data_IF_053930862289
#
_entry.id   IF_053930862289
#
_cell.length_a   1.000
_cell.length_b   1.000
_cell.length_c   1.000
_cell.angle_alpha   90.00
_cell.angle_beta   90.00
_cell.angle_gamma   90.00
#
_symmetry.space_group_name_H-M   'P 1'
#
loop_
_entity.id
_entity.type
_entity.pdbx_description
1 polymer ?
#
# COMPACT_ATOMS: atom_id res chain seq x y z
N UNK A 1 6.45 -27.17 -32.02
CA UNK A 1 6.62 -25.63 -31.24
C UNK A 1 5.93 -25.87 -29.78
N UNK A 2 6.17 -25.44 -28.34
CA UNK A 2 5.69 -25.60 -26.89
C UNK A 2 5.09 -25.08 -26.69
N UNK A 3 3.90 -24.06 -27.97
CA UNK A 3 3.63 -23.15 -27.90
C UNK A 3 2.24 -22.99 -26.46
N UNK A 4 1.91 -24.17 -26.00
CA UNK A 4 0.96 -24.56 -25.00
C UNK A 4 1.55 -24.49 -23.92
N UNK A 5 2.59 -25.14 -23.82
CA UNK A 5 3.53 -24.57 -21.71
C UNK A 5 3.99 -22.81 -21.82
N UNK A 6 4.44 -21.76 -22.99
CA UNK A 6 4.55 -20.56 -22.74
C UNK A 6 2.91 -20.08 -22.50
N UNK A 7 2.14 -20.13 -23.50
CA UNK A 7 0.56 -19.87 -23.02
C UNK A 7 0.20 -19.87 -22.15
N UNK A 8 0.57 -21.23 -21.09
CA UNK A 8 -0.17 -21.59 -19.87
C UNK A 8 0.79 -20.94 -18.68
N UNK A 9 2.36 -20.76 -18.61
CA UNK A 9 2.88 -19.84 -18.13
C UNK A 9 2.84 -18.41 -17.63
N UNK A 10 2.18 -17.77 -19.25
CA UNK A 10 2.14 -16.50 -19.40
C UNK A 10 0.57 -16.01 -18.63
N UNK A 11 -0.42 -16.73 -19.02
CA UNK A 11 -2.00 -16.87 -18.09
C UNK A 11 -1.70 -16.43 -16.79
N UNK A 12 -0.89 -17.79 -16.57
CA UNK A 12 -0.97 -17.65 -14.68
C UNK A 12 0.01 -16.61 -14.22
N UNK A 13 0.85 -16.48 -15.03
CA UNK A 13 1.94 -14.88 -14.61
C UNK A 13 0.83 -13.88 -14.65
N UNK A 14 0.32 -13.71 -15.71
CA UNK A 14 -0.83 -12.52 -15.69
C UNK A 14 -2.20 -12.39 -15.02
N UNK A 15 -2.36 -13.63 -14.37
CA UNK A 15 -3.62 -13.62 -13.28
C UNK A 15 -3.22 -13.59 -12.29
N UNK A 16 -1.47 -13.95 -12.11
CA UNK A 16 -1.28 -13.84 -10.72
C UNK A 16 -0.42 -12.35 -10.48
N UNK A 17 -0.60 -11.53 -11.15
CA UNK A 17 -0.09 -10.01 -10.89
C UNK A 17 -0.93 -9.59 -9.63
N UNK A 18 -0.01 -8.72 -8.47
CA UNK A 18 -0.16 -8.20 -7.88
C UNK A 18 -0.89 -7.02 -8.17
N UNK A 19 -0.19 -6.06 -9.05
CA UNK A 19 -0.50 -4.87 -9.31
C UNK A 19 -1.56 -4.89 -10.67
N UNK A 20 -3.43 -4.44 -10.41
CA UNK A 20 -4.26 -4.31 -10.93
C UNK A 20 -4.25 -3.82 -12.04
N UNK A 21 -2.83 -2.32 -12.39
CA UNK A 21 -3.46 -1.80 -13.09
C UNK A 21 -2.46 -2.08 -14.28
N UNK A 22 -1.82 -2.99 -14.45
CA UNK A 22 -0.76 -4.08 -14.94
C UNK A 22 -1.40 -4.75 -15.71
N UNK A 23 -1.95 -5.59 -14.86
CA UNK A 23 -2.77 -6.52 -15.00
C UNK A 23 -3.93 -6.41 -15.92
N UNK A 24 -5.01 -5.34 -15.65
CA UNK A 24 -5.60 -4.97 -16.70
C UNK A 24 -5.17 -4.18 -17.96
N UNK A 25 -4.31 -3.68 -18.43
CA UNK A 25 -3.31 -3.00 -18.96
C UNK A 25 -2.96 -4.36 -19.91
N UNK A 26 -2.12 -5.38 -19.73
CA UNK A 26 -1.96 -6.52 -20.26
C UNK A 26 -3.26 -6.95 -21.05
N UNK A 27 -4.36 -7.49 -20.31
CA UNK A 27 -5.32 -8.18 -20.64
C UNK A 27 -6.15 -7.09 -21.51
N UNK A 28 -6.05 -6.09 -21.47
CA UNK A 28 -6.74 -5.08 -22.30
C UNK A 28 -5.80 -4.62 -23.97
N UNK A 29 -5.19 -5.59 -24.02
CA UNK A 29 -4.13 -5.11 -25.63
C UNK A 29 -4.75 -5.87 -26.56
N UNK A 30 -5.15 -5.46 -27.83
CA UNK A 30 -6.01 -6.01 -29.08
C UNK A 30 -5.24 -7.31 -29.47
N UNK A 31 -3.98 -7.52 -29.31
CA UNK A 31 -2.75 -9.28 -29.33
C UNK A 31 -2.53 -9.21 -28.25
N UNK A 32 -2.27 -10.57 -27.94
CA UNK A 32 -1.49 -11.06 -27.20
C UNK A 32 -0.33 -11.43 -27.01
N UNK A 33 0.18 -10.13 -25.72
CA UNK A 33 1.49 -10.57 -25.87
C UNK A 33 2.21 -11.93 -25.39
N UNK A 34 3.13 -12.07 -25.67
CA UNK A 34 4.08 -13.21 -25.39
C UNK A 34 4.54 -13.17 -23.97
N UNK A 35 4.65 -14.39 -23.55
CA UNK A 35 5.25 -14.38 -22.20
C UNK A 35 6.72 -13.66 -22.18
N UNK A 36 7.54 -13.75 -22.51
CA UNK A 36 8.65 -12.48 -22.61
C UNK A 36 8.05 -11.04 -22.51
N UNK A 37 7.30 -10.70 -23.20
CA UNK A 37 6.51 -9.21 -23.35
C UNK A 37 5.70 -8.99 -21.79
N UNK A 38 5.31 -9.96 -21.63
CA UNK A 38 5.06 -9.83 -20.20
C UNK A 38 5.55 -10.00 -18.60
N UNK A 39 6.58 -10.78 -19.03
CA UNK A 39 7.88 -10.78 -18.10
C UNK A 39 8.25 -9.21 -17.76
N UNK A 40 8.58 -8.77 -19.21
CA UNK A 40 9.66 -7.31 -19.09
C UNK A 40 8.61 -6.47 -18.64
N UNK A 41 6.73 -6.55 -19.10
CA UNK A 41 6.10 -5.22 -18.35
C UNK A 41 6.00 -5.27 -17.19
N UNK A 42 6.29 -6.54 -16.34
CA UNK A 42 6.16 -6.73 -15.20
C UNK A 42 7.04 -6.24 -14.23
N UNK A 43 8.17 -6.93 -14.98
CA UNK A 43 9.07 -6.57 -14.04
C UNK A 43 9.65 -4.40 -13.99
N UNK A 44 9.24 -4.01 -15.14
CA UNK A 44 9.27 -2.48 -15.37
C UNK A 44 8.17 -2.13 -14.66
N UNK A 45 7.23 -2.68 -14.46
CA UNK A 45 6.47 -1.54 -13.41
C UNK A 45 6.66 -1.84 -11.83
N UNK A 46 7.16 -2.81 -11.62
CA UNK A 46 7.85 -3.23 -10.16
C UNK A 46 8.85 -2.20 -9.95
N UNK A 47 9.70 -2.10 -11.06
CA UNK A 47 11.45 -1.33 -10.76
C UNK A 47 10.50 0.69 -10.86
N UNK A 48 9.39 0.75 -11.78
CA UNK A 48 8.34 1.82 -11.59
C UNK A 48 7.68 2.67 -10.31
N UNK A 49 7.14 1.02 -9.98
CA UNK A 49 6.45 1.44 -8.85
C UNK A 49 7.36 1.84 -7.51
N UNK A 50 8.33 0.96 -7.46
CA UNK A 50 9.20 1.05 -6.37
C UNK A 50 10.24 2.66 -6.25
N UNK A 51 10.17 3.03 -7.49
CA UNK A 51 11.06 4.19 -7.87
C UNK A 51 10.08 5.31 -7.80
N UNK A 52 8.92 5.37 -7.98
CA UNK A 52 7.82 6.20 -7.93
C UNK A 52 7.54 6.25 -6.74
N UNK A 53 7.34 5.46 -5.32
CA UNK A 53 7.58 5.42 -4.17
C UNK A 53 8.44 5.98 -3.55
N UNK A 54 9.79 6.38 -4.23
CA UNK A 54 11.03 7.49 -3.86
C UNK A 54 10.85 8.34 -3.98
N UNK A 55 10.74 8.86 -5.26
CA UNK A 55 10.33 10.01 -6.00
C UNK A 55 9.02 10.78 -5.26
N UNK A 56 8.07 10.12 -4.82
CA UNK A 56 6.53 10.74 -4.54
C UNK A 56 7.14 11.20 -3.07
N UNK A 57 8.03 9.90 -2.44
CA UNK A 57 8.05 10.32 -0.95
C UNK A 57 9.02 11.36 -0.67
N UNK A 58 9.94 11.49 -1.47
CA UNK A 58 10.97 12.78 -1.36
C UNK A 58 10.42 14.16 -2.21
N UNK A 59 9.66 14.79 -0.92
CA UNK A 59 8.67 15.89 -1.62
C UNK A 59 8.12 16.58 -2.45
N UNK A 60 6.95 17.03 -2.15
CA UNK A 60 5.90 18.00 -2.88
C UNK A 60 6.73 19.08 -3.66
N UNK A 61 7.79 19.20 -4.21
CA UNK A 61 8.46 20.23 -5.27
C UNK A 61 7.93 20.74 -6.67
N UNK A 62 7.17 21.20 -6.50
CA UNK A 62 6.46 22.15 -7.24
C UNK A 62 5.09 21.80 -8.00
N UNK A 63 3.56 22.06 -7.16
CA UNK A 63 2.98 22.28 -7.76
C UNK A 63 3.13 23.74 -8.02
N UNK A 64 3.38 24.03 -9.58
CA UNK A 64 2.54 25.40 -10.12
C UNK A 64 1.32 24.58 -10.48
N UNK A 65 0.76 25.86 -9.37
CA UNK A 65 -0.68 26.24 -9.91
C UNK A 65 -0.85 27.01 -10.68
N UNK A 66 -1.86 26.64 -11.47
CA UNK A 66 -2.32 27.66 -12.92
C UNK A 66 -3.73 27.85 -12.37
N UNK A 67 -4.02 29.34 -12.28
CA UNK A 67 -5.62 29.37 -12.22
C UNK A 67 -6.71 28.67 -11.15
N UNK A 68 -6.77 29.45 -10.10
CA UNK A 68 -8.37 30.23 -10.39
C UNK A 68 -8.54 30.91 -8.61
N UNK A 69 -8.45 31.83 -8.66
CA UNK A 69 -9.48 32.77 -7.64
C UNK A 69 -9.48 32.58 -5.90
N UNK A 70 -9.18 33.59 -4.96
CA UNK A 70 -9.31 34.73 -4.06
C UNK A 70 -10.25 33.54 -3.00
N UNK A 71 -9.94 33.72 -1.99
CA UNK A 71 -10.25 34.80 -0.79
C UNK A 71 -9.80 34.26 0.55
N UNK A 72 -9.21 35.29 1.25
CA UNK A 72 -8.27 35.58 2.19
C UNK A 72 -9.14 34.83 3.83
N UNK A 73 -8.59 34.93 5.17
CA UNK A 73 -7.27 35.98 5.42
C UNK A 73 -7.22 34.91 6.93
N UNK A 74 -5.54 34.84 7.23
CA UNK A 74 -4.95 35.28 8.71
C UNK A 74 -5.89 34.04 9.51
N UNK A 75 -5.06 33.68 10.67
CA UNK A 75 -3.71 33.79 11.42
C UNK A 75 -3.68 32.49 12.55
N UNK A 76 -2.34 32.29 12.66
CA UNK A 76 -1.81 31.81 14.47
C UNK A 76 -1.33 30.49 14.30
N UNK A 77 0.30 30.91 14.60
CA UNK A 77 1.48 29.84 15.15
C UNK A 77 1.66 28.92 15.82
N UNK A 78 3.15 28.23 15.17
CA UNK A 78 3.92 27.37 16.60
C UNK A 78 3.30 26.24 16.61
N UNK A 79 4.97 25.74 15.78
CA UNK A 79 5.39 24.48 16.70
C UNK A 79 5.11 23.09 18.00
N UNK A 80 5.14 21.95 17.28
CA UNK A 80 6.56 21.31 17.56
C UNK A 80 6.46 19.85 17.05
N UNK A 81 7.67 19.18 16.55
CA UNK A 81 7.70 18.06 15.79
C UNK A 81 7.39 16.56 16.81
N UNK A 82 6.01 15.94 16.46
CA UNK A 82 6.28 14.64 16.53
C UNK A 82 5.82 13.86 15.49
N UNK A 83 6.52 13.46 14.19
CA UNK A 83 6.35 12.59 13.57
C UNK A 83 4.77 11.60 13.29
N UNK A 84 3.90 11.65 12.69
CA UNK A 84 3.26 10.41 12.08
C UNK A 84 2.07 10.22 11.30
N UNK A 85 2.43 10.00 10.27
CA UNK A 85 1.45 8.60 9.72
C UNK A 85 0.92 10.19 8.49
N UNK A 86 -0.27 9.88 7.29
CA UNK A 86 -0.52 8.50 6.21
C UNK A 86 -0.63 9.00 4.45
N UNK A 87 -0.38 7.59 4.36
CA UNK A 87 -1.54 7.60 2.67
C UNK A 87 -2.89 7.69 3.13
N UNK A 88 -3.22 8.64 2.81
CA UNK A 88 -5.03 8.87 2.66
C UNK A 88 -5.59 7.77 1.64
N UNK A 89 -6.46 7.19 2.12
CA UNK A 89 -7.63 6.67 1.25
C UNK A 89 -8.48 6.41 2.33
N UNK A 90 -9.61 7.28 2.06
CA UNK A 90 -10.72 7.07 3.06
C UNK A 90 -11.69 5.30 2.62
N UNK A 91 -10.96 4.43 2.82
CA UNK A 91 -11.53 3.23 2.92
C UNK A 91 -12.14 3.71 4.58
N UNK A 92 -13.38 3.55 4.09
CA UNK A 92 -14.53 2.93 5.02
C UNK A 92 -14.19 2.52 6.53
N UNK A 93 -14.58 2.91 7.60
CA UNK A 93 -14.15 2.53 8.98
C UNK A 93 -15.15 1.60 8.65
N UNK A 94 -14.66 0.11 8.67
CA UNK A 94 -15.13 -1.33 8.79
C UNK A 94 -14.51 -1.61 10.48
N UNK A 95 -15.04 -2.09 11.51
CA UNK A 95 -14.49 -1.20 12.87
C UNK A 95 -13.54 -2.60 12.77
N UNK A 96 -11.90 -2.18 12.49
CA UNK A 96 -10.76 -3.60 12.23
C UNK A 96 -11.27 -3.69 14.18
N UNK A 97 -10.87 -4.98 14.17
CA UNK A 97 -10.92 -5.62 15.54
C UNK A 97 -9.37 -4.92 15.98
N UNK A 98 -9.21 -4.53 17.34
CA UNK A 98 -7.60 -4.00 18.10
C UNK A 98 -6.91 -5.49 17.50
N UNK A 99 -5.73 -4.96 16.88
CA UNK A 99 -4.87 -5.89 16.69
C UNK A 99 -4.08 -6.05 17.72
N UNK A 100 -3.74 -5.64 19.24
CA UNK A 100 -3.26 -5.85 20.27
C UNK A 100 -4.51 -6.71 21.51
N UNK A 101 -5.24 -6.49 21.28
CA UNK A 101 -6.52 -7.30 21.71
C UNK A 101 -7.59 -7.87 21.71
N UNK A 102 -7.93 -7.87 20.53
CA UNK A 102 -8.81 -8.44 19.55
C UNK A 102 -10.48 -7.41 19.34
N UNK A 103 -10.25 -6.60 20.62
CA UNK A 103 -11.56 -5.53 21.22
C UNK A 103 -11.95 -4.50 19.81
N UNK A 104 -13.11 -4.07 19.84
CA UNK A 104 -13.93 -3.22 18.91
C UNK A 104 -12.91 -1.64 19.70
N UNK A 105 -11.96 -1.25 19.38
CA UNK A 105 -11.23 -0.21 19.62
C UNK A 105 -10.48 0.09 18.64
N UNK A 106 -10.09 1.14 18.38
CA UNK A 106 -8.96 1.75 17.94
C UNK A 106 -7.70 1.55 18.66
N UNK A 107 -6.84 1.41 18.08
CA UNK A 107 -5.09 0.61 18.88
C UNK A 107 -4.85 1.74 19.82
N UNK A 108 -4.73 2.65 19.51
CA UNK A 108 -4.16 4.01 20.31
C UNK A 108 -4.93 4.27 21.99
N UNK A 109 -5.95 3.58 21.63
CA UNK A 109 -6.86 3.25 22.78
C UNK A 109 -7.27 2.40 23.53
N UNK A 110 -6.01 1.23 23.04
CA UNK A 110 -6.14 -0.18 23.96
C UNK A 110 -5.16 -0.35 24.96
N UNK A 111 -6.11 -0.49 25.77
CA UNK A 111 -5.54 -0.81 27.73
C UNK A 111 -4.14 -1.83 27.39
N UNK A 112 -3.68 -2.45 26.04
CA UNK A 112 -3.06 -3.31 26.20
C UNK A 112 -1.71 -3.05 24.67
N UNK A 113 -1.78 -1.70 24.95
CA UNK A 113 -1.27 -1.42 24.05
C UNK A 113 -0.04 -1.31 24.11
N UNK A 114 0.56 -1.53 25.50
CA UNK A 114 2.50 -2.07 25.62
C UNK A 114 1.86 -3.28 26.50
N UNK A 115 1.29 -4.09 26.49
CA UNK A 115 1.48 -5.26 27.34
C UNK A 115 2.47 -6.35 26.21
N UNK A 116 3.20 -7.09 27.28
CA UNK A 116 4.12 -8.04 26.67
C UNK A 116 3.32 -9.51 26.62
N UNK A 117 3.94 -9.98 25.02
CA UNK A 117 2.94 -11.24 24.61
C UNK A 117 3.64 -12.24 25.78
N UNK A 118 2.87 -12.95 26.62
CA UNK A 118 3.29 -14.48 27.08
C UNK A 118 3.99 -15.35 26.04
N UNK A 119 3.53 -15.09 24.80
CA UNK A 119 4.06 -16.74 24.15
C UNK A 119 4.95 -16.32 22.99
N UNK A 120 5.24 -14.88 22.74
CA UNK A 120 6.58 -14.41 22.19
C UNK A 120 7.09 -13.67 22.80
N UNK A 121 6.99 -13.43 23.78
CA UNK A 121 7.89 -12.02 24.64
C UNK A 121 7.70 -10.35 23.85
N UNK A 122 7.06 -10.59 23.06
CA UNK A 122 7.25 -9.05 21.97
C UNK A 122 5.83 -7.89 22.58
N UNK A 123 6.09 -7.13 22.92
CA UNK A 123 5.97 -5.73 23.45
C UNK A 123 4.03 -5.31 22.06
N UNK A 124 3.23 -5.09 22.88
CA UNK A 124 1.69 -4.41 22.13
C UNK A 124 1.28 -5.45 22.02
N UNK A 125 1.17 -6.73 22.23
CA UNK A 125 -0.39 -7.50 22.09
C UNK A 125 -0.30 -8.53 23.00
N UNK A 126 -1.85 -9.29 23.68
CA UNK A 126 -1.66 -10.70 24.11
C UNK A 126 -1.32 -11.87 23.80
N UNK A 127 -1.69 -12.52 24.74
CA UNK A 127 -1.29 -14.21 24.22
C UNK A 127 -2.12 -14.41 23.09
N UNK A 128 -3.27 -14.52 23.57
CA UNK A 128 -4.52 -15.01 22.72
C UNK A 128 -4.83 -14.30 21.60
N UNK A 129 -4.13 -13.23 20.76
CA UNK A 129 -3.92 -12.55 19.51
C UNK A 129 -2.25 -12.94 19.23
N UNK A 130 -1.82 -13.82 19.65
CA UNK A 130 -0.66 -14.03 19.16
C UNK A 130 -0.46 -14.84 17.99
N UNK A 131 -0.02 -14.05 16.71
CA UNK A 131 0.46 -15.15 15.12
C UNK A 131 1.52 -15.37 14.97
N UNK A 132 2.60 -15.66 16.69
CA UNK A 132 3.70 -16.34 16.40
C UNK A 132 3.74 -17.49 16.20
N UNK A 133 4.31 -18.60 15.65
CA UNK A 133 4.40 -19.91 15.74
C UNK A 133 5.47 -20.74 16.56
#
# INVERSE_FOLDING_TARGET
QFNDTEDMIRDRLVLGLRDATIQKKLLAREKAPNLEEVMIAARAAESSNTSSAKIRGAGRIHATKASETETSDESGDEEDAHQIRAGHHPKQAIYRNCSGCGGKHLRSKCRFQDAICRRCERRGHIAEVCRAV
#
